data_IF_294266774712
#
_entry.id   IF_294266774712
#
_cell.length_a   1.000
_cell.length_b   1.000
_cell.length_c   1.000
_cell.angle_alpha   90.00
_cell.angle_beta   90.00
_cell.angle_gamma   90.00
#
_symmetry.space_group_name_H-M   'P 1'
#
loop_
_entity.id
_entity.type
_entity.pdbx_description
1 polymer ?
#
# COMPACT_ATOMS: atom_id res chain seq x y z
N UNK A 1 -2.08 -14.30 18.06
CA UNK A 1 -1.44 -13.71 17.44
C UNK A 1 -1.12 -12.00 17.49
N UNK A 2 -0.04 -11.48 16.61
CA UNK A 2 0.32 -10.07 16.26
C UNK A 2 -0.99 -9.72 15.46
N UNK A 3 -0.95 -10.23 14.57
CA UNK A 3 -2.13 -10.08 13.32
C UNK A 3 -3.55 -9.21 14.53
N UNK A 4 -4.11 -10.42 15.21
CA UNK A 4 -4.95 -10.37 16.23
C UNK A 4 -5.07 -9.14 16.70
N UNK A 5 -3.71 -8.73 17.07
CA UNK A 5 -3.88 -7.15 18.07
C UNK A 5 -3.60 -5.74 17.13
N UNK A 6 -3.62 -6.26 15.70
CA UNK A 6 -3.91 -5.41 14.85
C UNK A 6 -4.97 -4.87 14.54
N UNK A 7 -5.34 -6.26 14.27
CA UNK A 7 -6.63 -6.21 13.81
C UNK A 7 -7.71 -5.47 14.69
N UNK A 8 -7.75 -5.84 15.65
CA UNK A 8 -8.39 -5.35 17.12
C UNK A 8 -8.48 -4.31 17.27
N UNK A 9 -6.93 -3.68 16.84
CA UNK A 9 -6.67 -2.38 17.13
C UNK A 9 -6.92 -1.23 16.20
N UNK A 10 -7.09 -1.61 14.76
CA UNK A 10 -8.11 -1.11 13.76
C UNK A 10 -9.49 -0.69 13.79
N UNK A 11 -9.74 -2.48 14.03
CA UNK A 11 -11.57 -2.32 14.48
C UNK A 11 -11.82 -1.09 15.20
N UNK A 12 -11.27 -0.75 16.00
CA UNK A 12 -11.53 0.37 17.01
C UNK A 12 -11.28 1.35 16.77
N UNK A 13 -10.06 1.75 15.73
CA UNK A 13 -9.55 2.81 15.49
C UNK A 13 -10.66 3.74 14.23
N UNK A 14 -11.22 2.45 13.31
CA UNK A 14 -11.90 2.72 12.37
C UNK A 14 -13.50 2.19 12.47
N UNK A 15 -13.80 1.64 13.77
CA UNK A 15 -15.06 1.99 13.87
C UNK A 15 -15.60 0.53 12.85
N UNK A 16 -14.81 -0.36 12.70
CA UNK A 16 -15.63 -0.98 11.59
C UNK A 16 -15.17 -2.79 11.99
N UNK A 17 -16.40 -3.30 12.57
CA UNK A 17 -16.28 -4.66 13.37
C UNK A 17 -15.66 -5.43 12.03
N UNK A 18 -15.32 -6.52 12.33
CA UNK A 18 -15.19 -7.48 12.01
C UNK A 18 -15.43 -9.13 12.75
N UNK A 19 -16.13 -9.98 12.00
CA UNK A 19 -16.80 -10.71 12.84
C UNK A 19 -15.48 -11.92 12.58
N UNK A 20 -14.23 -12.31 11.73
CA UNK A 20 -13.20 -12.64 12.36
C UNK A 20 -12.38 -12.87 10.88
N UNK A 21 -11.10 -13.61 10.67
CA UNK A 21 -10.59 -13.68 9.98
C UNK A 21 -10.54 -15.00 9.05
N UNK A 22 -10.66 -15.66 7.91
CA UNK A 22 -10.42 -16.85 7.45
C UNK A 22 -9.45 -17.66 7.65
N UNK A 23 -9.35 -19.25 7.47
CA UNK A 23 -8.81 -19.81 8.08
C UNK A 23 -7.13 -19.54 6.99
N UNK A 24 -7.93 -19.69 5.82
CA UNK A 24 -6.73 -19.86 4.50
C UNK A 24 -6.36 -17.54 4.30
N UNK A 25 -6.81 -17.29 4.76
CA UNK A 25 -5.91 -15.97 4.93
C UNK A 25 -5.11 -15.43 6.26
N UNK A 26 -5.27 -16.49 7.28
CA UNK A 26 -4.49 -16.91 8.47
C UNK A 26 -2.93 -17.36 8.29
N UNK A 27 -3.24 -18.02 7.12
CA UNK A 27 -2.27 -18.89 6.86
C UNK A 27 -1.40 -18.24 5.63
N UNK A 28 -1.99 -17.49 4.75
CA UNK A 28 -1.59 -16.15 4.18
C UNK A 28 -0.61 -15.51 5.13
N UNK A 29 -1.18 -14.93 5.86
CA UNK A 29 -0.56 -13.86 6.87
C UNK A 29 1.05 -14.78 7.51
N UNK A 30 0.62 -15.80 8.23
CA UNK A 30 1.97 -16.73 8.81
C UNK A 30 2.94 -16.97 7.59
N UNK A 31 2.28 -17.38 6.49
CA UNK A 31 3.39 -18.19 5.42
C UNK A 31 4.80 -16.73 4.92
N UNK A 32 4.15 -15.58 4.92
CA UNK A 32 5.01 -14.32 4.23
C UNK A 32 5.90 -14.36 5.10
N UNK A 33 7.10 -13.92 4.93
CA UNK A 33 8.58 -13.46 5.23
C UNK A 33 8.50 -12.42 6.12
N UNK A 34 7.64 -11.00 5.67
CA UNK A 34 7.48 -9.72 5.92
C UNK A 34 8.98 -8.91 6.28
N UNK A 35 9.24 -8.83 4.49
CA UNK A 35 10.83 -7.92 4.31
C UNK A 35 10.73 -6.88 5.55
N UNK A 36 9.85 -5.99 5.41
CA UNK A 36 9.69 -4.98 6.05
C UNK A 36 9.35 -4.35 7.40
N UNK A 37 9.12 -5.36 8.17
CA UNK A 37 8.71 -5.81 9.47
C UNK A 37 7.29 -5.71 9.46
N UNK A 38 6.69 -5.54 10.78
CA UNK A 38 5.91 -4.86 11.68
C UNK A 38 4.81 -4.22 10.90
N UNK A 39 5.66 -3.24 10.00
CA UNK A 39 4.85 -2.36 9.42
C UNK A 39 3.92 -2.93 8.22
N UNK A 40 4.41 -3.61 7.88
CA UNK A 40 3.87 -4.19 6.43
C UNK A 40 2.76 -4.86 6.94
N UNK A 41 2.93 -5.83 7.88
CA UNK A 41 2.12 -6.54 8.55
C UNK A 41 0.54 -5.73 9.11
N UNK A 42 1.16 -4.36 9.82
CA UNK A 42 -0.46 -3.69 10.24
C UNK A 42 -0.72 -2.98 8.94
N UNK A 43 -0.13 -2.72 7.73
CA UNK A 43 -0.71 -2.13 6.70
C UNK A 43 -1.53 -3.03 5.83
N UNK A 44 -1.27 -4.33 5.62
CA UNK A 44 -2.16 -5.53 5.51
C UNK A 44 -2.94 -5.71 6.02
N UNK A 45 -3.19 -5.89 7.22
CA UNK A 45 -4.59 -5.68 8.16
C UNK A 45 -5.13 -4.55 8.02
N UNK A 46 -4.76 -3.95 8.15
CA UNK A 46 -5.65 -2.31 7.83
C UNK A 46 -6.27 -2.16 6.40
N UNK A 47 -5.54 -2.82 5.21
CA UNK A 47 -6.34 -3.23 4.50
C UNK A 47 -7.15 -4.04 4.29
N UNK A 48 -7.00 -5.05 4.55
CA UNK A 48 -8.32 -6.17 4.84
C UNK A 48 -9.12 -5.56 5.56
N UNK A 49 -9.77 -4.97 6.50
CA UNK A 49 -10.53 -4.27 7.26
C UNK A 49 -11.22 -2.98 6.75
N UNK A 50 -10.07 -2.32 5.58
CA UNK A 50 -11.37 -1.45 4.88
C UNK A 50 -11.61 -1.93 3.77
N UNK A 51 -11.41 -3.09 3.28
CA UNK A 51 -11.69 -3.20 1.86
C UNK A 51 -13.14 -4.47 2.38
N UNK A 52 -12.80 -5.11 3.19
CA UNK A 52 -13.75 -6.17 3.89
C UNK A 52 -15.45 -5.58 3.76
N UNK A 53 -16.36 -6.34 2.70
CA UNK A 53 -17.61 -5.96 2.92
C UNK A 53 -18.81 -7.11 3.56
N UNK A 54 -18.46 -7.79 4.20
CA UNK A 54 -19.13 -8.99 4.62
C UNK A 54 -18.60 -9.45 6.11
N UNK A 55 -17.86 -8.67 6.60
CA UNK A 55 -17.15 -8.96 8.13
C UNK A 55 -15.96 -9.97 8.44
N UNK A 56 -15.77 -10.55 7.52
CA UNK A 56 -15.16 -11.99 7.25
C UNK A 56 -13.98 -11.79 6.52
N UNK A 57 -13.02 -11.20 7.10
CA UNK A 57 -11.52 -11.05 6.37
C UNK A 57 -10.79 -12.15 5.84
N UNK A 58 -11.27 -12.29 4.39
CA UNK A 58 -10.80 -13.91 3.55
C UNK A 58 -9.86 -13.35 2.51
N UNK A 59 -9.07 -14.78 1.52
CA UNK A 59 -7.97 -14.08 0.44
C UNK A 59 -7.94 -13.03 -0.19
N UNK A 60 -9.37 -12.44 -0.67
CA UNK A 60 -9.76 -11.69 -1.56
C UNK A 60 -9.27 -10.11 -0.85
N UNK A 61 -9.21 -9.86 0.24
CA UNK A 61 -9.44 -8.99 0.97
C UNK A 61 -7.57 -9.12 1.65
N UNK A 62 -6.69 -9.62 0.79
CA UNK A 62 -4.94 -9.65 1.46
C UNK A 62 -4.60 -8.86 0.38
N UNK A 63 -3.43 -8.16 0.41
CA UNK A 63 -2.60 -7.67 -0.39
C UNK A 63 -1.94 -9.15 -1.46
N UNK A 64 -2.18 -8.67 -2.96
CA UNK A 64 -1.98 -9.23 -3.84
C UNK A 64 -0.67 -10.50 -3.14
N UNK A 65 0.81 -9.26 -2.96
CA UNK A 65 1.55 -9.63 -2.40
C UNK A 65 2.04 -10.62 -1.56
N UNK A 66 0.82 -11.03 -0.72
CA UNK A 66 0.62 -12.14 0.13
C UNK A 66 0.23 -13.37 -0.18
N UNK A 67 -0.48 -13.10 -1.67
CA UNK A 67 -1.41 -14.61 -1.63
C UNK A 67 -0.33 -15.10 -2.33
N UNK A 68 -0.39 -16.29 -1.52
CA UNK A 68 0.24 -17.73 -2.01
C UNK A 68 -0.22 -17.80 -3.30
N UNK A 69 0.78 -17.61 -4.43
CA UNK A 69 0.91 -18.41 -5.21
C UNK A 69 0.85 -19.97 -5.58
N UNK A 70 -0.50 -20.78 -5.33
CA UNK A 70 -0.16 -22.03 -5.28
C UNK A 70 -0.32 -22.29 -6.72
N UNK A 71 0.62 -23.18 -7.63
CA UNK A 71 1.24 -22.88 -8.97
C UNK A 71 2.33 -23.33 -8.66
N UNK A 72 3.05 -25.15 -9.07
CA UNK A 72 4.14 -25.10 -9.60
C UNK A 72 4.06 -24.97 -10.80
N UNK A 73 5.53 -24.18 -11.19
CA UNK A 73 5.92 -23.61 -12.62
C UNK A 73 5.12 -22.63 -13.18
N UNK A 74 5.75 -21.21 -13.62
CA UNK A 74 5.38 -19.98 -14.02
C UNK A 74 5.45 -18.55 -13.55
N UNK A 75 6.96 -18.41 -14.06
CA UNK A 75 7.29 -16.93 -14.62
C UNK A 75 6.70 -15.70 -14.22
N UNK A 76 7.39 -14.48 -13.74
CA UNK A 76 7.64 -13.51 -13.29
C UNK A 76 6.67 -12.76 -13.72
N UNK A 77 5.49 -12.69 -14.32
CA UNK A 77 5.09 -11.63 -14.86
C UNK A 77 3.33 -11.54 -14.71
N UNK A 78 2.60 -11.11 -13.49
CA UNK A 78 1.45 -10.92 -13.23
C UNK A 78 0.97 -9.48 -12.64
N UNK A 79 1.22 -8.32 -13.61
CA UNK A 79 0.90 -7.22 -14.14
C UNK A 79 -0.52 -7.32 -15.20
N UNK A 80 -1.34 -8.21 -14.14
CA UNK A 80 -2.83 -7.52 -14.99
C UNK A 80 -4.15 -7.65 -13.96
N UNK A 81 -4.79 -6.60 -14.13
CA UNK A 81 -5.71 -6.10 -14.35
C UNK A 81 -6.58 -4.83 -13.20
N UNK A 82 -5.11 -4.07 -12.67
CA UNK A 82 -5.47 -2.73 -12.50
C UNK A 82 -5.50 -1.56 -13.46
N UNK A 83 -6.43 -1.46 -14.13
CA UNK A 83 -6.39 -0.22 -14.98
C UNK A 83 -6.18 0.95 -14.66
N UNK A 84 -5.96 2.13 -14.82
CA UNK A 84 -6.27 3.47 -14.26
C UNK A 84 -5.41 3.74 -12.89
N UNK A 85 -6.14 4.53 -11.88
CA UNK A 85 -6.06 5.20 -10.64
C UNK A 85 -6.37 3.97 -9.37
N UNK A 86 -6.59 3.13 -10.12
CA UNK A 86 -6.57 1.59 -8.88
C UNK A 86 -5.68 1.43 -8.82
N UNK A 87 -4.40 1.29 -9.31
CA UNK A 87 -3.59 0.38 -8.98
C UNK A 87 -2.82 1.47 -7.73
N UNK A 88 -3.24 2.91 -7.20
CA UNK A 88 -3.04 3.55 -5.92
C UNK A 88 -3.42 3.51 -5.18
N UNK A 89 -4.60 2.37 -4.95
CA UNK A 89 -5.51 2.32 -3.84
C UNK A 89 -5.04 1.19 -3.20
N UNK A 90 -4.66 1.73 -1.56
CA UNK A 90 -4.41 1.12 -0.77
C UNK A 90 -2.75 1.04 -0.92
N UNK A 91 -2.46 2.06 -1.31
CA UNK A 91 -0.45 2.24 -1.14
C UNK A 91 -0.30 3.39 -0.14
N UNK A 92 0.32 3.49 0.53
CA UNK A 92 0.89 4.52 1.54
C UNK A 92 0.60 5.87 0.90
N UNK A 93 0.04 6.45 1.72
CA UNK A 93 -0.05 8.14 0.87
C UNK A 93 1.15 8.45 0.41
N UNK A 94 2.56 7.96 1.58
CA UNK A 94 3.50 8.61 0.94
C UNK A 94 3.70 8.37 -0.44
N UNK A 95 3.48 7.02 -0.76
CA UNK A 95 3.68 6.67 -2.44
C UNK A 95 3.12 7.20 -3.24
N UNK A 96 1.77 7.43 -2.80
CA UNK A 96 1.10 8.09 -3.58
C UNK A 96 1.10 9.24 -4.16
N UNK A 97 1.76 9.58 -3.18
CA UNK A 97 2.05 11.79 -2.67
C UNK A 97 3.42 11.58 -3.87
N UNK A 98 4.32 10.59 -3.97
CA UNK A 98 5.18 10.23 -4.86
C UNK A 98 4.99 10.66 -6.08
N UNK A 99 4.30 9.27 -6.46
CA UNK A 99 4.02 8.84 -7.91
C UNK A 99 3.34 10.59 -8.01
N UNK A 100 2.40 10.60 -7.52
CA UNK A 100 1.97 12.17 -8.28
C UNK A 100 3.25 13.25 -8.34
N UNK A 101 3.52 13.49 -7.82
CA UNK A 101 4.92 14.25 -7.79
C UNK A 101 5.41 13.96 -8.42
N UNK A 102 6.45 12.59 -8.93
CA UNK A 102 6.96 12.28 -10.52
C UNK A 102 5.98 12.37 -11.56
N UNK A 103 4.85 12.14 -11.47
CA UNK A 103 4.64 12.17 -12.51
C UNK A 103 3.69 13.58 -12.97
N UNK A 104 3.47 14.42 -12.19
CA UNK A 104 3.69 15.88 -12.48
C UNK A 104 4.78 16.65 -12.76
N UNK A 105 5.73 16.62 -12.34
CA UNK A 105 7.53 16.73 -12.89
C UNK A 105 7.81 16.11 -14.48
N UNK A 106 7.09 15.00 -14.84
CA UNK A 106 7.71 14.46 -15.80
C UNK A 106 6.57 15.28 -16.92
N UNK A 107 5.40 15.76 -16.50
CA UNK A 107 4.31 16.09 -17.30
C UNK A 107 4.39 17.30 -17.53
N UNK A 108 5.22 17.85 -16.51
CA UNK A 108 5.83 19.70 -16.99
C UNK A 108 6.90 19.69 -17.47
N UNK A 109 7.98 18.65 -17.64
CA UNK A 109 8.98 18.79 -18.55
C UNK A 109 10.32 18.94 -17.23
N UNK A 110 10.15 18.16 -16.19
CA UNK A 110 11.01 19.04 -14.87
C UNK A 110 10.65 20.13 -14.55
N UNK A 111 9.71 20.82 -15.23
CA UNK A 111 9.56 22.47 -14.29
C UNK A 111 8.42 22.32 -13.22
N UNK A 112 9.56 22.35 -12.35
CA UNK A 112 8.84 22.57 -10.54
C UNK A 112 8.16 23.24 -10.54
N UNK A 113 7.57 25.09 -11.10
CA UNK A 113 6.86 25.76 -10.73
C UNK A 113 5.19 24.90 -11.33
N UNK A 114 5.47 24.73 -12.56
CA UNK A 114 4.53 23.97 -13.28
C UNK A 114 4.20 22.96 -12.27
N UNK A 115 5.01 21.76 -12.20
CA UNK A 115 4.30 20.87 -11.28
C UNK A 115 3.81 21.23 -10.19
N UNK A 116 4.14 22.25 -9.53
CA UNK A 116 3.52 22.46 -8.06
C UNK A 116 2.28 23.16 -8.24
N UNK A 117 2.27 23.76 -9.38
CA UNK A 117 0.79 24.70 -9.65
C UNK A 117 -0.62 22.98 -10.55
N UNK A 118 0.29 22.24 -11.04
CA UNK A 118 -0.83 21.25 -11.81
C UNK A 118 -1.42 20.31 -10.28
N UNK A 119 -0.18 20.24 -8.96
CA UNK A 119 -0.92 19.36 -7.52
C UNK A 119 -1.01 20.34 -6.97
N UNK A 120 -1.69 21.30 -6.95
CA UNK A 120 -2.11 23.04 -6.34
C UNK A 120 -1.38 22.62 -5.03
N UNK A 121 -0.12 22.92 -4.72
CA UNK A 121 0.59 22.91 -3.79
C UNK A 121 1.52 24.05 -4.09
N UNK A 122 1.99 24.59 -3.03
CA UNK A 122 3.27 25.60 -2.59
C UNK A 122 4.49 25.42 -3.33
N UNK A 123 5.65 25.53 -3.80
CA UNK A 123 6.36 25.41 -5.02
C UNK A 123 7.99 24.94 -3.64
N UNK A 124 7.86 25.75 -2.19
CA UNK A 124 8.61 25.22 -1.45
C UNK A 124 8.11 24.09 -0.80
N UNK A 125 6.78 23.64 -0.73
CA UNK A 125 6.18 22.25 -0.24
C UNK A 125 6.87 21.03 -1.41
N UNK A 126 6.78 21.77 -2.80
CA UNK A 126 7.19 20.42 -3.92
C UNK A 126 8.67 20.09 -3.75
N UNK A 127 9.65 21.34 -3.11
CA UNK A 127 10.73 21.40 -3.26
C UNK A 127 11.52 20.22 -1.60
N UNK A 128 10.59 20.72 -0.57
CA UNK A 128 10.73 20.10 0.92
C UNK A 128 11.01 18.11 0.47
N UNK A 129 9.29 17.77 -0.49
CA UNK A 129 9.23 16.48 -0.67
C UNK A 129 10.25 16.12 -1.36
N UNK A 130 10.63 16.87 -2.53
CA UNK A 130 11.44 16.19 -3.72
C UNK A 130 13.30 16.01 -2.80
N UNK A 131 13.55 16.99 -1.82
CA UNK A 131 14.73 16.38 -0.97
C UNK A 131 14.60 14.86 -0.01
N UNK A 132 13.26 15.10 0.77
CA UNK A 132 13.35 14.01 1.95
C UNK A 132 13.18 12.77 0.76
N UNK A 133 12.71 12.35 -0.48
CA UNK A 133 13.01 11.15 -1.03
C UNK A 133 13.74 11.10 -1.87
N UNK A 134 14.83 12.14 -2.26
CA UNK A 134 16.14 11.89 -2.63
C UNK A 134 17.15 11.10 -0.94
N UNK A 135 16.97 11.96 -0.20
CA UNK A 135 17.32 11.27 1.06
C UNK A 135 17.14 9.72 1.31
N UNK A 136 15.52 9.23 1.11
CA UNK A 136 15.57 7.94 1.59
C UNK A 136 15.52 7.13 0.46
N UNK A 137 16.06 7.39 -0.87
CA UNK A 137 16.24 6.69 -1.59
C UNK A 137 18.21 6.61 -1.43
N UNK A 138 18.97 7.47 -1.12
CA UNK A 138 20.33 6.83 -0.31
C UNK A 138 20.58 6.35 0.54
N UNK A 139 19.40 6.47 1.82
CA UNK A 139 19.55 5.69 3.10
C UNK A 139 19.01 4.27 3.02
N UNK A 140 18.86 3.85 1.43
CA UNK A 140 18.58 2.21 1.06
C UNK A 140 19.22 1.82 -0.13
N UNK A 141 20.83 2.09 0.16
CA UNK A 141 21.38 1.32 -0.79
C UNK A 141 22.81 1.44 0.10
#
# INVERSE_FOLDING_TARGET
>A
LLTDHFLKELSSQYHKPYDGVSRAARRALMSYDWPGNIRQLKNAAERMLVLDTDGILDLDDLPEEIVPVSGPDGDSSYTSDRSGADFLIGRPFSEVERYYIERALDLADGKREEAAKMLGIGERTLYRKLKEYQKQREEQV
#
